data_IF_203471428209
#
_entry.id   IF_203471428209
#
_cell.length_a   1.000
_cell.length_b   1.000
_cell.length_c   1.000
_cell.angle_alpha   90.00
_cell.angle_beta   90.00
_cell.angle_gamma   90.00
#
_symmetry.space_group_name_H-M   'P 1'
#
loop_
_entity.id
_entity.type
_entity.pdbx_description
1 polymer ?
#
# COMPACT_ATOMS: atom_id res chain seq x y z
N UNK A 1 -3.10 0.40 -4.58
CA UNK A 1 -2.63 1.45 -3.58
C UNK A 1 -3.83 2.38 -3.70
N UNK A 2 -3.79 2.72 -5.34
CA UNK A 2 -4.82 3.96 -5.65
C UNK A 2 -5.98 3.98 -5.23
N UNK A 3 -6.86 2.59 -5.81
CA UNK A 3 -8.44 2.17 -5.43
C UNK A 3 -8.87 2.37 -3.92
N UNK A 4 -7.34 2.33 -3.56
CA UNK A 4 -7.74 2.11 -1.64
C UNK A 4 -7.94 3.47 -1.01
N UNK A 5 -7.36 4.39 -1.51
CA UNK A 5 -7.26 5.79 -1.35
C UNK A 5 -8.16 6.76 -1.72
N UNK A 6 -8.78 6.19 -2.19
CA UNK A 6 -9.89 7.14 -3.29
C UNK A 6 -11.24 6.83 -2.59
N UNK A 7 -12.44 8.11 -3.11
CA UNK A 7 -13.68 7.46 -2.14
C UNK A 7 -14.55 6.27 -3.10
N UNK A 8 -15.28 5.95 -3.10
CA UNK A 8 -16.02 5.00 -4.26
C UNK A 8 -16.71 5.59 -5.33
N UNK A 9 -16.80 6.86 -5.22
CA UNK A 9 -17.46 7.59 -6.62
C UNK A 9 -16.06 7.86 -7.26
N UNK A 10 -15.02 7.69 -6.91
CA UNK A 10 -13.68 7.75 -7.59
C UNK A 10 -13.54 9.50 -7.98
N UNK A 11 -13.69 9.82 -7.09
CA UNK A 11 -13.67 11.60 -7.70
C UNK A 11 -12.66 12.33 -7.20
N UNK A 12 -12.10 11.95 -6.30
CA UNK A 12 -10.80 12.46 -5.51
C UNK A 12 -9.25 11.94 -6.18
N UNK A 13 -9.49 11.39 -7.12
CA UNK A 13 -8.08 10.32 -7.20
C UNK A 13 -6.78 11.63 -7.62
N UNK A 14 -7.30 12.22 -8.29
CA UNK A 14 -5.94 13.58 -8.44
C UNK A 14 -5.17 13.80 -7.36
N UNK A 15 -6.51 14.52 -6.01
CA UNK A 15 -5.95 14.68 -4.71
C UNK A 15 -4.94 13.83 -3.65
N UNK A 16 -5.17 12.44 -4.71
CA UNK A 16 -4.22 11.54 -3.87
C UNK A 16 -3.07 11.21 -4.54
N UNK A 17 -3.04 11.30 -6.03
CA UNK A 17 -2.01 11.28 -6.30
C UNK A 17 -0.15 11.74 -6.03
N UNK A 18 0.01 12.62 -5.10
CA UNK A 18 1.25 12.96 -5.23
C UNK A 18 1.52 11.52 -3.22
N UNK A 19 0.51 11.54 -2.91
CA UNK A 19 0.95 10.99 -1.75
C UNK A 19 1.19 9.49 -1.93
N UNK A 20 0.37 8.97 -2.96
CA UNK A 20 0.63 7.45 -3.71
C UNK A 20 1.63 7.56 -4.65
N UNK A 21 1.75 8.39 -5.39
CA UNK A 21 3.46 8.46 -5.90
C UNK A 21 4.54 8.24 -4.78
N UNK A 22 4.79 8.98 -4.00
CA UNK A 22 5.26 9.17 -2.77
C UNK A 22 5.50 7.89 -2.12
N UNK A 23 4.84 7.09 -1.66
CA UNK A 23 4.14 5.77 -0.96
C UNK A 23 5.14 4.80 -2.21
N UNK A 24 4.85 4.71 -3.30
CA UNK A 24 4.99 3.84 -4.35
C UNK A 24 6.61 4.10 -3.99
N UNK A 25 7.07 5.18 -4.56
CA UNK A 25 8.56 5.33 -4.97
C UNK A 25 9.59 5.56 -3.65
N UNK A 26 8.87 4.99 -2.25
CA UNK A 26 9.81 5.27 -1.30
C UNK A 26 9.82 3.75 -0.65
N UNK A 27 8.37 2.86 -1.05
CA UNK A 27 8.49 1.29 -0.73
C UNK A 27 9.36 -0.12 -1.66
N UNK A 28 10.79 -0.32 -0.37
CA UNK A 28 11.54 -1.00 -1.31
C UNK A 28 10.58 -2.46 -1.74
N UNK A 29 11.37 -2.43 -3.06
CA UNK A 29 10.84 -3.75 -3.97
C UNK A 29 11.36 -5.17 -2.76
N UNK A 30 10.53 -6.19 -3.03
CA UNK A 30 11.04 -7.50 -2.60
C UNK A 30 11.86 -8.11 -3.05
N UNK A 31 11.95 -7.98 -4.68
CA UNK A 31 12.87 -9.20 -5.15
C UNK A 31 14.40 -7.85 -5.27
N UNK A 32 14.42 -6.57 -5.44
CA UNK A 32 15.83 -5.73 -5.49
C UNK A 32 16.12 -5.34 -3.83
N UNK A 33 15.68 -5.34 -3.13
CA UNK A 33 15.48 -4.67 -1.84
C UNK A 33 15.56 -3.13 -1.99
N UNK A 34 15.45 -2.90 -2.84
CA UNK A 34 15.87 -1.45 -3.13
C UNK A 34 14.75 -0.71 -3.23
N UNK A 35 14.04 0.77 -3.28
CA UNK A 35 13.14 1.88 -3.43
C UNK A 35 13.43 2.05 -4.37
N UNK A 36 12.57 2.62 -5.40
CA UNK A 36 12.84 3.27 -6.58
C UNK A 36 13.48 4.92 -6.50
N UNK A 37 13.28 5.64 -5.07
CA UNK A 37 14.30 7.06 -4.93
C UNK A 37 15.29 6.57 -4.67
N UNK A 38 15.33 5.23 -4.01
CA UNK A 38 16.53 5.33 -4.04
C UNK A 38 17.77 4.95 -5.25
N UNK A 39 17.37 4.32 -5.59
CA UNK A 39 17.30 3.82 -7.51
C UNK A 39 18.05 4.80 -8.43
N UNK A 40 16.80 5.52 -8.44
CA UNK A 40 17.10 7.00 -9.17
C UNK A 40 18.07 8.20 -8.47
N UNK A 41 18.05 8.25 -7.53
CA UNK A 41 18.57 9.88 -7.16
C UNK A 41 19.74 9.20 -5.80
N UNK A 42 20.01 8.41 -5.57
CA UNK A 42 20.91 7.27 -4.64
C UNK A 42 20.79 8.13 -2.79
N UNK A 43 19.64 8.57 -2.67
CA UNK A 43 19.20 9.02 -1.59
C UNK A 43 17.51 8.36 -1.61
N UNK A 44 17.08 8.20 -0.19
CA UNK A 44 15.42 8.09 0.07
C UNK A 44 15.48 9.77 1.03
N UNK A 45 14.37 9.99 0.85
CA UNK A 45 13.32 11.34 1.40
C UNK A 45 13.16 11.32 2.31
N UNK A 46 13.22 12.18 3.51
CA UNK A 46 12.96 12.29 4.65
C UNK A 46 11.32 11.66 4.51
N UNK A 47 10.79 11.27 5.40
CA UNK A 47 9.77 10.32 6.13
C UNK A 47 8.56 11.98 6.61
N UNK A 48 7.69 11.24 6.18
CA UNK A 48 6.75 12.63 6.48
C UNK A 48 6.76 12.80 8.12
N UNK A 49 6.90 13.86 8.27
CA UNK A 49 6.58 14.31 10.28
C UNK A 49 5.89 14.41 10.30
N UNK A 50 4.96 13.39 11.61
CA UNK A 50 2.98 13.41 11.56
C UNK A 50 3.35 14.46 12.82
N UNK A 51 4.30 14.54 13.45
CA UNK A 51 3.71 14.84 14.65
C UNK A 51 5.24 16.20 14.60
N UNK A 52 4.67 17.17 13.69
CA UNK A 52 5.68 18.40 13.51
C UNK A 52 4.58 19.57 14.12
N UNK A 53 5.28 20.60 15.54
CA UNK A 53 5.21 21.86 15.41
C UNK A 53 5.58 22.73 14.72
N UNK A 54 4.95 22.98 13.92
CA UNK A 54 5.19 23.75 12.55
C UNK A 54 4.15 24.98 12.85
N UNK A 55 5.11 25.77 13.02
CA UNK A 55 4.40 26.96 12.90
C UNK A 55 3.18 27.57 12.32
N UNK A 56 3.20 26.75 10.83
CA UNK A 56 1.80 26.56 9.83
C UNK A 56 0.57 25.81 10.03
N UNK A 57 -0.32 26.43 10.59
CA UNK A 57 -1.84 25.27 10.67
C UNK A 57 -2.10 24.34 9.38
N UNK A 58 -1.86 24.91 8.09
CA UNK A 58 -2.29 24.37 7.21
C UNK A 58 -1.47 23.05 7.14
N UNK A 59 0.00 23.33 7.10
CA UNK A 59 1.05 22.07 7.28
C UNK A 59 0.48 20.85 8.03
N UNK A 60 -0.04 21.23 8.99
CA UNK A 60 -0.47 20.47 10.46
C UNK A 60 -1.72 19.56 9.73
N UNK A 61 -2.41 20.47 9.46
CA UNK A 61 -3.43 19.64 8.74
C UNK A 61 -3.79 19.28 7.62
N UNK A 62 -2.87 19.49 6.87
CA UNK A 62 -2.23 18.56 6.10
C UNK A 62 -1.72 16.88 6.53
N UNK A 63 -0.66 17.27 7.66
CA UNK A 63 0.05 16.13 7.90
C UNK A 63 -0.75 14.93 8.29
N UNK A 64 -1.90 15.46 9.09
CA UNK A 64 -3.31 14.75 10.30
C UNK A 64 -4.11 14.10 8.81
N UNK A 65 -4.28 14.59 7.96
CA UNK A 65 -5.19 14.30 6.83
C UNK A 65 -4.80 13.51 6.22
N UNK A 66 -3.14 13.47 6.09
CA UNK A 66 -2.62 12.35 5.15
C UNK A 66 -2.25 11.10 6.33
N UNK A 67 -2.62 11.17 7.58
CA UNK A 67 -2.08 9.70 8.44
C UNK A 67 -3.04 9.60 8.60
N UNK A 68 -4.50 10.37 8.73
CA UNK A 68 -5.87 9.42 8.74
C UNK A 68 -6.41 8.80 7.31
N UNK A 69 -6.16 9.30 6.24
CA UNK A 69 -5.60 8.58 4.91
C UNK A 69 -5.29 7.58 4.91
N UNK A 70 -3.85 7.25 5.11
CA UNK A 70 -3.36 6.15 5.24
C UNK A 70 -3.28 4.67 6.53
N UNK A 71 -4.15 5.26 7.70
CA UNK A 71 -4.94 4.48 8.50
C UNK A 71 -6.03 3.70 7.46
N UNK A 72 -7.15 4.30 6.77
CA UNK A 72 -8.21 4.25 6.16
C UNK A 72 -7.35 3.19 5.32
N UNK A 73 -6.52 3.61 4.16
CA UNK A 73 -5.82 2.74 3.33
C UNK A 73 -5.18 1.65 3.96
N UNK A 74 -5.09 1.19 4.93
CA UNK A 74 -4.61 0.19 5.90
C UNK A 74 -5.43 -1.09 5.97
N UNK A 75 -6.74 -0.60 6.54
CA UNK A 75 -7.66 -0.96 6.95
C UNK A 75 -8.70 -1.23 5.34
N UNK A 76 -8.75 -0.91 4.35
CA UNK A 76 -8.95 -1.17 3.42
C UNK A 76 -8.24 -2.33 2.33
N UNK A 77 -7.06 -1.92 2.83
CA UNK A 77 -6.21 -3.45 2.13
C UNK A 77 -6.53 -4.54 3.20
N UNK A 78 -6.49 -4.24 4.54
CA UNK A 78 -6.73 -5.79 5.44
C UNK A 78 -7.57 -6.73 4.68
N UNK A 79 -9.20 -6.00 4.77
CA UNK A 79 -10.44 -6.36 4.54
C UNK A 79 -10.70 -6.63 3.07
N UNK A 80 -9.61 -6.07 2.08
CA UNK A 80 -9.76 -6.29 0.78
C UNK A 80 -8.93 -7.76 0.64
N UNK A 81 -8.14 -8.30 1.22
CA UNK A 81 -7.09 -9.19 1.71
C UNK A 81 -7.81 -10.63 2.30
N UNK A 82 -8.69 -10.17 3.07
CA UNK A 82 -9.45 -11.38 4.03
C UNK A 82 -10.57 -11.76 3.16
N UNK A 83 -11.24 -10.41 2.26
CA UNK A 83 -12.14 -11.38 1.31
C UNK A 83 -11.67 -11.66 -0.30
N UNK A 84 -10.22 -11.60 -0.32
CA UNK A 84 -9.39 -12.18 -1.76
C UNK A 84 -9.42 -13.63 -0.76
N UNK A 85 -8.66 -13.72 0.16
CA UNK A 85 -8.41 -15.05 0.65
C UNK A 85 -9.84 -16.11 1.02
N UNK A 86 -10.52 -15.61 0.93
CA UNK A 86 -12.06 -16.49 1.40
C UNK A 86 -12.36 -16.76 0.10
N UNK A 87 -12.71 -15.93 -0.84
CA UNK A 87 -12.61 -16.66 -2.43
C UNK A 87 -11.79 -16.82 -2.76
N UNK A 88 -10.59 -16.97 -3.12
CA UNK A 88 -9.64 -17.95 -3.49
C UNK A 88 -10.23 -19.17 -2.70
N UNK A 89 -9.65 -19.52 -1.79
CA UNK A 89 -10.44 -20.86 -0.73
C UNK A 89 -11.96 -21.49 -1.29
N UNK A 90 -12.26 -20.41 -1.72
CA UNK A 90 -13.63 -21.13 -1.38
C UNK A 90 -13.40 -22.90 -2.84
N UNK A 91 -12.54 -22.39 -3.77
CA UNK A 91 -12.39 -23.54 -4.41
C UNK A 91 -11.26 -24.31 -4.25
N UNK A 92 -10.62 -23.80 -3.66
CA UNK A 92 -9.19 -24.70 -3.29
C UNK A 92 -9.80 -26.18 -2.19
N UNK A 93 -9.46 -27.10 -2.98
CA UNK A 93 -9.41 -27.92 -2.39
C UNK A 93 -7.70 -28.70 -1.94
N UNK A 94 -7.39 -29.04 -0.96
CA UNK A 94 -6.32 -29.95 -0.05
C UNK A 94 -6.00 -30.49 -1.75
N UNK A 95 -4.48 -30.63 -1.63
CA UNK A 95 -4.11 -31.29 -2.80
C UNK A 95 -3.83 -32.85 -2.29
N UNK A 96 -4.40 -33.40 -2.82
CA UNK A 96 -4.33 -35.20 -2.20
C UNK A 96 -3.37 -35.97 -2.42
N UNK A 97 -2.12 -35.71 -2.64
CA UNK A 97 -0.67 -36.19 -2.98
C UNK A 97 -0.01 -35.99 -2.02
N UNK A 98 0.82 -36.78 -2.01
CA UNK A 98 1.95 -36.65 -0.72
C UNK A 98 2.89 -36.79 -1.64
N UNK A 99 4.02 -36.87 -0.54
CA UNK A 99 5.92 -36.69 -1.05
C UNK A 99 5.89 -37.99 -2.05
N UNK A 100 6.52 -37.64 -3.36
CA UNK A 100 6.39 -38.99 -4.07
C UNK A 100 5.90 -39.23 -5.60
N UNK A 101 4.61 -39.13 -5.08
CA UNK A 101 3.44 -38.41 -6.39
C UNK A 101 3.48 -38.90 -7.82
N UNK A 102 3.79 -38.97 -8.59
CA UNK A 102 3.87 -38.52 -10.04
C UNK A 102 2.54 -37.81 -10.45
N UNK A 103 3.07 -36.54 -10.94
CA UNK A 103 1.99 -35.73 -11.57
C UNK A 103 2.32 -35.69 -12.86
N UNK A 104 1.27 -35.07 -13.82
CA UNK A 104 1.73 -34.22 -15.08
C UNK A 104 1.33 -33.09 -14.74
N UNK A 105 2.73 -31.96 -15.66
CA UNK A 105 2.96 -30.57 -15.31
C UNK A 105 1.74 -30.02 -16.72
#
# INVERSE_FOLDING_TARGET
MLRQCIRTDQRDWAKHLPAVEFAMNSASSATTGYSPFFLNTGRMPRSMIWNNDSAFPGVRAFAQKMKDALVTAHDAILVARVKQTRMANRKRKEAPFNEGDLVYL
#
